data_IF_984585418733
#
_entry.id   IF_984585418733
#
_cell.length_a   1.000
_cell.length_b   1.000
_cell.length_c   1.000
_cell.angle_alpha   90.00
_cell.angle_beta   90.00
_cell.angle_gamma   90.00
#
_symmetry.space_group_name_H-M   'P 1'
#
loop_
_entity.id
_entity.type
_entity.pdbx_description
1 polymer ?
#
# COMPACT_ATOMS: atom_id res chain seq x y z
N UNK A 1 -0.98 21.33 -15.40
CA UNK A 1 -2.29 20.26 -14.80
C UNK A 1 -2.68 20.17 -13.52
N UNK A 2 -4.16 20.00 -13.08
CA UNK A 2 -4.96 20.25 -11.31
C UNK A 2 -4.91 19.04 -10.98
N UNK A 3 -4.59 19.19 -9.56
CA UNK A 3 -5.07 17.89 -8.50
C UNK A 3 -6.28 16.86 -9.07
N UNK A 4 -7.32 17.42 -9.68
CA UNK A 4 -8.15 15.87 -10.44
C UNK A 4 -7.60 15.53 -11.04
N UNK A 5 -6.81 15.81 -12.38
CA UNK A 5 -6.47 15.47 -13.18
C UNK A 5 -5.84 14.07 -12.88
N UNK A 6 -4.47 14.82 -11.54
CA UNK A 6 -3.57 13.30 -11.31
C UNK A 6 -4.35 12.52 -10.23
N UNK A 7 -5.23 12.79 -9.85
CA UNK A 7 -6.32 11.87 -8.87
C UNK A 7 -6.82 10.56 -10.01
N UNK A 8 -7.24 11.51 -11.14
CA UNK A 8 -7.69 11.05 -12.58
C UNK A 8 -7.12 9.68 -12.88
N UNK A 9 -5.50 9.89 -12.81
CA UNK A 9 -4.44 9.63 -13.39
C UNK A 9 -4.72 8.40 -12.53
N UNK A 10 -4.53 8.51 -10.99
CA UNK A 10 -4.18 7.58 -9.90
C UNK A 10 -5.36 6.32 -10.22
N UNK A 11 -6.58 6.87 -10.07
CA UNK A 11 -7.78 5.83 -10.30
C UNK A 11 -8.15 5.35 -11.34
N UNK A 12 -7.34 6.04 -12.70
CA UNK A 12 -7.49 4.96 -14.12
C UNK A 12 -6.05 3.54 -13.91
N UNK A 13 -4.78 4.38 -13.58
CA UNK A 13 -3.99 2.95 -13.09
C UNK A 13 -4.25 2.34 -12.28
N UNK A 14 -5.16 2.09 -11.11
CA UNK A 14 -5.66 1.07 -10.35
C UNK A 14 -7.14 0.88 -10.74
N UNK A 15 -7.90 1.05 -11.83
CA UNK A 15 -9.07 0.10 -12.36
C UNK A 15 -10.02 0.93 -10.81
N UNK A 16 -9.76 1.82 -10.50
CA UNK A 16 -10.97 2.77 -9.24
C UNK A 16 -11.88 3.16 -9.96
N UNK A 17 -13.07 3.44 -9.63
CA UNK A 17 -14.09 4.21 -10.09
C UNK A 17 -14.03 5.35 -9.95
N UNK A 18 -14.05 5.74 -8.47
CA UNK A 18 -14.27 6.77 -7.49
C UNK A 18 -12.94 6.54 -6.52
N UNK A 19 -13.05 8.13 -6.02
CA UNK A 19 -11.52 7.90 -5.24
C UNK A 19 -11.80 7.78 -3.36
N UNK A 20 -11.00 6.63 -3.47
CA UNK A 20 -11.02 5.93 -2.06
C UNK A 20 -10.94 6.53 -0.71
N UNK A 21 -11.58 6.26 0.09
CA UNK A 21 -11.53 6.93 1.44
C UNK A 21 -10.44 7.18 2.35
N UNK A 22 -9.40 6.82 2.12
CA UNK A 22 -8.31 6.86 2.60
C UNK A 22 -7.24 7.76 1.82
N UNK A 23 -7.90 8.49 0.93
CA UNK A 23 -7.43 9.10 -0.22
C UNK A 23 -8.05 10.24 -0.87
N UNK A 24 -7.41 11.50 -1.40
CA UNK A 24 -8.00 13.14 -1.47
C UNK A 24 -7.43 14.18 -1.86
N UNK A 25 -8.10 15.05 -2.43
CA UNK A 25 -7.44 16.34 -1.98
C UNK A 25 -7.74 16.98 -1.31
N UNK A 26 -6.67 17.66 -0.47
CA UNK A 26 -6.43 18.22 1.00
C UNK A 26 -6.55 20.00 0.97
N UNK A 27 -5.74 20.29 -0.22
CA UNK A 27 -5.79 21.56 -0.40
C UNK A 27 -5.35 21.70 -1.76
N UNK A 28 -6.61 22.40 -2.83
CA UNK A 28 -6.79 22.65 -4.28
C UNK A 28 -5.64 23.50 -4.59
N UNK A 29 -5.55 23.36 -6.18
CA UNK A 29 -4.36 24.01 -6.65
C UNK A 29 -4.65 23.87 -7.95
N UNK A 30 -4.31 25.15 -9.00
CA UNK A 30 -4.27 24.73 -10.62
C UNK A 30 -2.73 24.77 -11.08
N UNK A 31 -2.56 24.71 -12.26
CA UNK A 31 -1.15 25.08 -13.18
C UNK A 31 -0.14 24.44 -12.44
N UNK A 32 -0.07 22.88 -11.98
CA UNK A 32 0.88 21.91 -11.81
C UNK A 32 1.82 21.45 -12.89
N UNK A 33 2.64 22.03 -12.47
CA UNK A 33 3.83 21.44 -13.48
C UNK A 33 5.17 20.82 -12.51
N UNK A 34 5.04 21.29 -10.89
CA UNK A 34 6.62 20.59 -10.31
C UNK A 34 5.85 19.92 -9.11
N UNK A 35 6.26 18.57 -9.13
CA UNK A 35 5.69 17.81 -8.15
C UNK A 35 6.68 17.13 -7.25
N UNK A 36 6.44 17.51 -5.78
CA UNK A 36 7.22 16.40 -4.55
C UNK A 36 5.93 15.46 -4.43
N UNK A 37 6.34 14.56 -4.11
CA UNK A 37 6.58 12.89 -3.87
C UNK A 37 7.10 12.39 -3.06
N UNK A 38 6.36 11.90 -1.87
CA UNK A 38 7.13 10.88 -0.91
C UNK A 38 6.05 9.86 -0.09
N UNK A 39 6.39 9.03 0.78
CA UNK A 39 5.98 8.06 1.61
C UNK A 39 5.22 9.25 2.37
N UNK A 40 6.36 9.86 2.97
CA UNK A 40 5.50 10.50 4.65
C UNK A 40 5.82 12.04 4.47
N UNK A 41 4.57 12.62 4.27
CA UNK A 41 4.42 14.17 3.78
C UNK A 41 4.28 15.15 4.66
N UNK A 42 4.78 15.66 6.05
CA UNK A 42 4.35 16.24 6.90
C UNK A 42 4.75 18.20 6.46
N UNK A 43 4.83 18.53 8.11
CA UNK A 43 5.37 19.94 7.81
C UNK A 43 6.52 20.25 7.41
N UNK A 44 7.59 19.25 7.98
CA UNK A 44 8.88 19.45 7.20
C UNK A 44 9.18 19.27 5.97
N UNK A 45 8.50 18.62 4.83
CA UNK A 45 8.27 18.03 3.83
C UNK A 45 7.74 18.93 3.20
N UNK A 46 6.71 19.75 3.43
CA UNK A 46 6.16 20.78 2.80
C UNK A 46 6.66 21.42 2.69
N UNK A 47 7.66 22.36 3.73
CA UNK A 47 8.82 23.64 3.93
C UNK A 47 9.26 23.22 2.82
N UNK A 48 10.30 21.95 2.55
CA UNK A 48 11.41 21.98 1.78
C UNK A 48 11.06 21.96 0.39
N UNK A 49 9.47 20.97 0.01
CA UNK A 49 8.72 21.44 -1.20
C UNK A 49 8.51 23.14 -1.58
N UNK A 50 8.28 23.82 -0.86
CA UNK A 50 8.07 25.27 -1.19
C UNK A 50 9.22 25.77 -1.32
N UNK A 51 10.35 25.46 -1.11
CA UNK A 51 12.02 26.30 -1.29
C UNK A 51 12.05 25.65 -2.11
N UNK A 52 11.70 24.46 -2.61
CA UNK A 52 12.13 23.51 -4.12
C UNK A 52 11.31 24.31 -5.11
N UNK A 53 10.51 25.55 -4.93
CA UNK A 53 9.25 26.02 -5.26
C UNK A 53 8.30 24.94 -6.35
N UNK A 54 7.64 23.59 -5.83
CA UNK A 54 6.94 23.08 -5.93
C UNK A 54 5.63 23.69 -6.24
N UNK A 55 4.80 23.20 -6.84
CA UNK A 55 3.15 23.53 -7.29
C UNK A 55 2.57 22.25 -6.73
N UNK A 56 2.96 21.15 -6.02
CA UNK A 56 2.33 20.47 -5.53
C UNK A 56 3.01 19.35 -4.38
N UNK A 57 2.49 18.99 -3.47
CA UNK A 57 3.00 18.12 -2.46
C UNK A 57 1.93 16.88 -2.35
N UNK A 58 2.65 15.17 -3.17
CA UNK A 58 1.95 14.60 -2.93
C UNK A 58 2.09 13.29 -2.17
N UNK A 59 1.50 13.18 -0.75
CA UNK A 59 1.81 12.02 0.04
C UNK A 59 1.11 10.72 -0.23
N UNK A 60 1.76 9.61 0.05
CA UNK A 60 1.15 8.41 -0.06
C UNK A 60 0.54 7.98 1.13
N UNK A 61 0.61 8.14 2.57
CA UNK A 61 0.14 7.89 3.59
C UNK A 61 -0.68 9.17 3.87
N UNK A 62 -1.69 8.88 4.32
CA UNK A 62 -2.90 10.00 4.64
C UNK A 62 -2.26 10.39 6.32
N UNK A 63 -2.37 11.64 6.08
CA UNK A 63 -1.34 12.22 7.74
C UNK A 63 -2.16 13.48 7.89
N UNK A 64 -3.31 13.58 7.29
CA UNK A 64 -4.41 14.43 7.52
C UNK A 64 -5.23 14.69 7.04
N UNK A 65 -6.75 15.34 7.64
CA UNK A 65 -8.14 15.34 6.31
C UNK A 65 -8.91 14.40 6.76
N UNK A 66 -9.63 14.32 5.65
CA UNK A 66 -10.76 13.10 5.59
C UNK A 66 -10.07 11.57 5.66
N UNK A 67 -9.10 11.65 4.36
CA UNK A 67 -8.26 10.38 4.57
C UNK A 67 -7.79 9.77 5.25
N UNK A 68 -7.12 10.49 6.28
CA UNK A 68 -6.70 9.95 7.90
C UNK A 68 -7.73 8.86 8.86
N UNK A 69 -8.78 10.26 9.13
CA UNK A 69 -10.10 9.76 9.34
C UNK A 69 -11.03 8.37 9.23
N UNK A 70 -11.07 8.50 7.97
CA UNK A 70 -11.95 7.81 6.97
C UNK A 70 -11.04 6.37 6.20
N UNK A 71 -10.06 6.44 6.59
CA UNK A 71 -8.74 5.08 6.33
C UNK A 71 -9.68 4.00 6.62
N UNK A 72 -10.15 3.61 7.50
CA UNK A 72 -10.41 2.43 7.93
C UNK A 72 -11.64 1.74 7.29
N UNK A 73 -12.58 2.89 6.22
CA UNK A 73 -13.20 2.34 5.33
C UNK A 73 -13.00 1.54 4.27
N UNK A 74 -11.42 1.87 3.75
CA UNK A 74 -10.99 0.55 2.73
C UNK A 74 -10.45 -0.57 2.43
N UNK A 75 -10.52 -0.90 4.81
CA UNK A 75 -10.36 -1.59 4.61
C UNK A 75 -11.31 -3.23 4.14
N UNK A 76 -12.79 -2.34 3.67
CA UNK A 76 -13.47 -3.45 3.27
C UNK A 76 -13.22 -4.08 2.35
N UNK A 77 -12.80 -3.44 1.44
CA UNK A 77 -11.74 -3.80 0.00
C UNK A 77 -11.43 -5.73 0.82
N UNK A 78 -10.60 -5.83 1.47
CA UNK A 78 -9.91 -7.05 2.13
C UNK A 78 -11.36 -8.14 1.80
N UNK A 79 -12.64 -7.69 1.92
CA UNK A 79 -14.11 -8.87 2.12
C UNK A 79 -13.96 -9.27 0.73
N UNK A 80 -14.22 -7.91 -0.71
CA UNK A 80 -14.00 -8.83 -1.39
C UNK A 80 -12.59 -9.24 -1.98
N UNK A 81 -11.28 -8.85 -1.57
CA UNK A 81 -10.17 -9.75 -1.72
C UNK A 81 -10.11 -11.32 -1.23
N UNK A 82 -10.67 -11.59 -0.15
CA UNK A 82 -11.46 -12.61 0.47
C UNK A 82 -12.23 -13.83 -0.59
N UNK A 83 -13.18 -13.23 -0.42
CA UNK A 83 -14.07 -14.05 -1.78
C UNK A 83 -13.81 -13.98 -2.98
N UNK A 84 -12.90 -13.34 -3.75
CA UNK A 84 -12.18 -13.86 -4.84
C UNK A 84 -11.67 -15.04 -4.92
N UNK A 85 -10.78 -15.34 -3.98
CA UNK A 85 -10.01 -16.40 -3.68
C UNK A 85 -11.37 -17.38 -2.59
N UNK A 86 -12.37 -17.73 -2.65
CA UNK A 86 -12.90 -18.33 -1.96
C UNK A 86 -13.38 -18.45 -0.95
N UNK A 87 -13.33 -17.31 -0.01
CA UNK A 87 -13.46 -17.22 1.32
C UNK A 87 -15.32 -16.75 1.62
N UNK A 88 -16.09 -17.54 2.07
CA UNK A 88 -17.31 -17.23 2.13
C UNK A 88 -17.80 -15.28 2.71
N UNK A 89 -18.40 -15.18 1.95
CA UNK A 89 -18.31 -13.36 2.30
C UNK A 89 -18.71 -13.23 3.98
N UNK A 90 -19.48 -14.36 4.19
CA UNK A 90 -20.04 -14.00 5.65
C UNK A 90 -18.93 -14.02 6.89
N UNK A 91 -18.14 -14.86 6.64
CA UNK A 91 -16.77 -15.46 7.08
C UNK A 91 -15.91 -14.17 6.86
N UNK A 92 -15.63 -14.13 5.70
CA UNK A 92 -14.92 -12.74 5.43
C UNK A 92 -15.18 -11.63 6.03
N UNK A 93 -16.55 -11.04 6.48
CA UNK A 93 -16.96 -9.99 7.40
C UNK A 93 -16.79 -10.18 8.56
N UNK A 94 -17.03 -11.34 8.99
CA UNK A 94 -17.04 -11.30 10.25
C UNK A 94 -15.36 -11.33 11.12
N UNK A 95 -14.03 -12.01 10.09
CA UNK A 95 -12.80 -11.98 10.46
C UNK A 95 -12.46 -10.72 10.35
N UNK A 96 -12.99 -9.23 9.48
CA UNK A 96 -12.11 -8.39 9.75
C UNK A 96 -13.00 -7.50 10.48
N UNK A 97 -14.12 -7.34 10.95
CA UNK A 97 -15.11 -6.79 11.45
C UNK A 97 -14.52 -5.87 12.94
N UNK A 98 -13.60 -6.80 13.68
CA UNK A 98 -12.60 -6.33 14.91
C UNK A 98 -11.75 -5.59 14.74
N UNK A 99 -11.04 -5.79 13.58
CA UNK A 99 -9.91 -4.96 13.58
C UNK A 99 -9.76 -3.86 12.82
N UNK A 100 -11.39 -4.04 11.67
CA UNK A 100 -12.11 -2.17 10.90
C UNK A 100 -12.46 -1.10 12.23
N UNK A 101 -13.16 -1.79 13.51
CA UNK A 101 -13.25 -1.38 14.82
C UNK A 101 -11.98 -1.21 15.61
N UNK A 102 -10.86 -1.57 15.49
CA UNK A 102 -9.69 -1.08 16.45
C UNK A 102 -9.01 -0.05 15.39
N UNK A 103 -9.10 0.02 14.26
CA UNK A 103 -8.46 1.14 13.14
C UNK A 103 -8.93 2.52 13.90
N UNK A 104 -10.37 1.99 13.59
CA UNK A 104 -11.31 3.72 13.79
C UNK A 104 -10.96 3.74 14.76
N UNK A 105 -11.36 3.47 15.77
CA UNK A 105 -11.05 3.72 17.50
C UNK A 105 -9.71 4.70 17.41
N UNK A 106 -8.83 3.73 17.05
CA UNK A 106 -7.28 4.03 16.99
C UNK A 106 -6.85 5.81 16.51
N UNK A 107 -8.17 6.11 14.96
CA UNK A 107 -7.80 7.06 14.43
C UNK A 107 -8.46 8.40 14.96
N UNK A 108 -9.78 7.99 15.66
CA UNK A 108 -11.04 9.19 16.09
C UNK A 108 -10.08 10.18 17.10
N UNK A 109 -9.10 9.58 18.07
CA UNK A 109 -8.22 10.57 18.83
C UNK A 109 -7.30 12.01 17.92
N UNK A 110 -6.90 11.49 16.29
CA UNK A 110 -5.68 11.86 15.95
C UNK A 110 -6.42 13.44 15.42
N UNK A 111 -5.23 14.12 15.41
CA UNK A 111 -5.32 15.54 15.18
C UNK A 111 -5.24 16.06 14.07
N UNK A 112 -6.51 15.80 12.62
CA UNK A 112 -6.70 15.73 11.36
C UNK A 112 -6.21 16.91 10.83
N UNK A 113 -5.96 18.03 10.98
CA UNK A 113 -6.11 19.27 10.97
C UNK A 113 -4.60 20.27 10.98
N UNK A 114 -3.84 19.07 11.65
CA UNK A 114 -2.17 19.62 11.93
C UNK A 114 -1.81 19.95 10.29
N UNK A 115 -1.28 18.97 9.57
CA UNK A 115 -0.92 18.97 8.19
C UNK A 115 -1.75 20.30 7.09
N UNK A 116 -2.66 19.79 7.41
CA UNK A 116 -3.86 20.82 6.06
C UNK A 116 -4.11 22.14 6.40
N UNK A 117 -3.74 22.64 7.79
CA UNK A 117 -3.78 24.05 8.55
C UNK A 117 -2.59 24.20 7.60
N UNK A 118 -1.15 23.76 7.90
CA UNK A 118 0.22 24.22 7.65
C UNK A 118 -0.24 24.21 6.14
N UNK A 119 -0.38 23.28 5.18
CA UNK A 119 -0.32 23.38 4.21
C UNK A 119 -1.25 24.54 3.19
N UNK A 120 -2.57 25.25 3.92
CA UNK A 120 -3.31 25.85 3.12
C UNK A 120 -2.23 27.09 3.87
N UNK A 121 -1.63 27.59 5.13
CA UNK A 121 -1.18 29.09 5.85
C UNK A 121 -0.27 29.31 4.70
N UNK A 122 0.63 28.27 4.18
CA UNK A 122 1.72 27.77 3.03
C UNK A 122 1.15 28.19 2.10
N UNK A 123 -0.05 28.42 1.17
CA UNK A 123 -0.47 28.22 0.12
C UNK A 123 0.08 27.07 -0.65
N UNK A 124 0.10 25.97 -0.25
CA UNK A 124 0.73 24.98 -0.72
C UNK A 124 -0.31 24.04 -1.38
N UNK A 125 -0.61 23.33 -2.46
CA UNK A 125 -1.46 22.61 -2.53
C UNK A 125 -1.40 21.35 -2.47
N UNK A 126 -1.79 20.58 -1.56
CA UNK A 126 -1.26 19.05 -1.25
C UNK A 126 -2.62 17.85 -1.84
N UNK A 127 -2.25 16.88 -2.00
CA UNK A 127 -3.15 15.69 -1.92
C UNK A 127 -2.33 14.57 -1.21
N UNK A 128 -3.40 13.33 -0.69
CA UNK A 128 -2.84 12.12 -0.54
C UNK A 128 -3.83 10.88 -1.58
N UNK A 129 -2.68 10.09 -1.96
CA UNK A 129 -2.94 8.80 -2.90
C UNK A 129 -2.11 7.84 -2.27
N UNK A 130 -3.15 7.23 -1.76
CA UNK A 130 -2.87 5.69 -0.48
C UNK A 130 -3.27 4.67 -1.49
N UNK A 131 -4.94 3.89 -1.29
CA UNK A 131 -5.30 2.71 -1.78
C UNK A 131 -4.55 2.55 -3.25
N UNK A 132 -5.30 3.81 -4.45
CA UNK A 132 -4.50 3.66 -5.37
C UNK A 132 -3.32 3.02 -5.88
N UNK A 133 -2.52 3.44 -5.32
CA UNK A 133 -1.18 3.27 -5.15
C UNK A 133 -0.56 1.93 -4.88
N UNK A 134 -1.13 1.54 -3.90
CA UNK A 134 -1.27 -0.15 -3.56
C UNK A 134 -1.84 -1.22 -3.83
N UNK A 135 -2.81 -0.48 -4.50
CA UNK A 135 -3.35 -1.43 -6.07
C UNK A 135 -2.64 -1.80 -6.92
N UNK A 136 -1.96 -0.64 -7.38
CA UNK A 136 -0.45 -0.26 -8.54
C UNK A 136 0.19 -1.40 -8.15
N UNK A 137 0.86 -1.87 -7.10
CA UNK A 137 1.99 -2.47 -6.54
C UNK A 137 1.18 -3.64 -6.33
N UNK A 138 0.36 -4.29 -5.49
CA UNK A 138 -0.47 -5.29 -5.36
C UNK A 138 -0.39 -6.21 -7.02
N UNK A 139 -0.85 -5.54 -7.97
CA UNK A 139 -1.48 -5.68 -9.27
C UNK A 139 -0.22 -6.51 -10.22
N UNK A 140 0.60 -5.27 -9.74
CA UNK A 140 2.34 -5.96 -10.56
C UNK A 140 2.79 -7.06 -9.60
N UNK A 141 2.95 -7.00 -8.34
CA UNK A 141 3.89 -8.11 -7.69
C UNK A 141 2.95 -9.29 -8.00
N UNK A 142 2.12 -9.40 -7.97
CA UNK A 142 0.70 -10.78 -8.26
C UNK A 142 1.17 -11.61 -9.75
N UNK A 143 1.35 -10.38 -10.80
CA UNK A 143 1.14 -10.23 -11.66
C UNK A 143 3.11 -11.03 -11.97
N UNK A 144 3.66 -10.62 -11.06
CA UNK A 144 5.40 -10.70 -11.40
C UNK A 144 5.86 -11.85 -10.62
N UNK A 145 4.90 -12.16 -9.61
CA UNK A 145 5.00 -13.87 -8.86
C UNK A 145 4.63 -15.39 -9.89
N UNK A 146 3.27 -14.97 -10.13
CA UNK A 146 2.47 -15.64 -10.95
C UNK A 146 3.16 -16.47 -12.21
N UNK A 147 3.69 -15.19 -12.96
CA UNK A 147 4.52 -15.46 -14.15
C UNK A 147 5.79 -16.07 -13.79
N UNK A 148 6.29 -15.65 -12.38
CA UNK A 148 8.08 -16.16 -12.32
C UNK A 148 8.00 -17.62 -11.34
N UNK A 149 6.87 -17.98 -11.13
CA UNK A 149 6.55 -19.44 -10.20
C UNK A 149 5.95 -20.13 -11.69
N UNK A 150 4.94 -19.79 -12.67
CA UNK A 150 4.75 -20.79 -13.40
C UNK A 150 4.85 -22.36 -14.16
N UNK A 151 6.27 -21.66 -14.20
CA UNK A 151 6.81 -23.30 -14.92
C UNK A 151 8.23 -23.75 -14.10
N UNK A 152 7.49 -23.64 -12.51
CA UNK A 152 8.66 -24.12 -11.41
C UNK A 152 7.44 -25.23 -11.07
N UNK A 153 8.37 -26.20 -11.01
CA UNK A 153 7.93 -27.86 -10.12
C UNK A 153 7.65 -27.35 -8.88
N UNK A 154 6.49 -27.27 -7.75
CA UNK A 154 6.42 -27.16 -6.46
C UNK A 154 7.40 -26.01 -5.77
N UNK A 155 7.20 -25.23 -6.04
CA UNK A 155 8.07 -24.05 -6.07
C UNK A 155 8.57 -23.76 -4.77
N UNK A 156 9.53 -23.26 -3.82
CA UNK A 156 9.58 -22.99 -2.33
C UNK A 156 9.47 -21.65 -1.76
N UNK A 157 9.24 -21.07 -0.61
CA UNK A 157 9.38 -19.76 -0.32
C UNK A 157 10.81 -19.08 -0.40
N UNK A 158 12.03 -20.11 -0.74
CA UNK A 158 13.20 -19.31 -1.40
C UNK A 158 13.02 -19.04 -2.88
N UNK A 159 11.80 -19.64 -3.60
CA UNK A 159 11.52 -19.24 -5.23
C UNK A 159 10.50 -17.88 -4.86
N UNK A 160 10.16 -17.74 -4.17
CA UNK A 160 9.57 -16.69 -4.04
C UNK A 160 10.07 -15.45 -3.52
N UNK A 161 10.77 -15.38 -2.44
CA UNK A 161 12.17 -14.11 -2.00
C UNK A 161 12.80 -14.33 -3.16
N UNK A 162 13.47 -14.83 -4.16
CA UNK A 162 14.61 -15.19 -5.13
C UNK A 162 13.75 -14.11 -6.22
N UNK A 163 12.82 -14.09 -6.74
CA UNK A 163 11.99 -13.33 -7.32
C UNK A 163 11.51 -11.74 -7.07
N UNK A 164 11.57 -11.70 -5.58
CA UNK A 164 11.33 -10.56 -5.07
C UNK A 164 12.54 -9.17 -4.75
N UNK A 165 13.62 -10.30 -5.15
CA UNK A 165 14.86 -9.84 -4.80
C UNK A 165 15.65 -9.10 -6.18
N UNK A 166 14.85 -9.32 -7.21
CA UNK A 166 15.13 -9.10 -8.48
C UNK A 166 14.45 -7.65 -8.86
N UNK A 167 13.42 -7.44 -8.08
CA UNK A 167 12.67 -6.57 -8.32
C UNK A 167 13.89 -4.80 -7.40
N UNK A 168 13.85 -3.60 -8.31
CA UNK A 168 14.83 -2.88 -8.04
C UNK A 168 14.35 -2.16 -6.72
N UNK A 169 13.58 -1.91 -6.53
CA UNK A 169 12.83 -1.20 -5.11
C UNK A 169 12.98 -2.30 -4.15
N UNK A 170 13.15 -3.77 -4.15
CA UNK A 170 13.16 -4.56 -2.83
C UNK A 170 15.23 -4.88 -2.73
N UNK A 171 15.48 -4.62 -4.24
CA UNK A 171 17.14 -5.24 -4.58
C UNK A 171 17.76 -3.68 -3.70
N UNK A 172 16.99 -2.51 -3.76
CA UNK A 172 18.24 -1.39 -3.09
C UNK A 172 17.43 -1.19 -1.98
N UNK A 173 16.89 -1.73 -1.59
CA UNK A 173 16.12 -1.75 -0.07
C UNK A 173 17.10 -1.94 0.90
N UNK A 174 17.10 -1.53 2.19
CA UNK A 174 17.97 -1.74 3.37
C UNK A 174 17.09 -2.54 3.90
N UNK A 175 15.97 -2.89 4.10
CA UNK A 175 14.73 -3.90 4.04
C UNK A 175 14.60 -4.57 3.05
N UNK A 176 14.89 -6.05 3.55
CA UNK A 176 14.73 -7.11 2.41
C UNK A 176 13.72 -8.29 2.67
N UNK A 177 13.14 -8.46 1.47
CA UNK A 177 11.88 -9.15 2.09
C UNK A 177 12.66 -10.43 2.80
N UNK A 178 11.81 -10.97 3.72
CA UNK A 178 12.16 -11.65 4.80
C UNK A 178 10.56 -12.92 5.17
N UNK A 179 10.95 -13.88 5.08
CA UNK A 179 9.94 -14.77 5.78
C UNK A 179 9.63 -14.85 7.10
N UNK A 180 8.76 -14.78 7.62
CA UNK A 180 7.74 -14.37 8.78
C UNK A 180 7.33 -15.54 9.68
N UNK A 181 6.78 -16.51 8.65
CA UNK A 181 5.83 -17.80 9.19
C UNK A 181 6.53 -18.87 7.66
N UNK A 182 6.84 -19.92 8.03
CA UNK A 182 7.59 -21.14 7.16
C UNK A 182 8.79 -20.69 7.62
N UNK A 183 9.60 -21.73 6.53
CA UNK A 183 11.11 -21.93 6.05
C UNK A 183 11.51 -21.75 4.72
N UNK A 184 12.83 -21.66 4.80
CA UNK A 184 13.22 -21.43 2.60
C UNK A 184 12.70 -22.69 1.66
N UNK A 185 12.84 -23.72 2.68
CA UNK A 185 12.37 -25.16 2.23
C UNK A 185 10.62 -25.68 1.85
N UNK A 186 10.09 -24.72 2.38
CA UNK A 186 8.57 -24.99 2.45
C UNK A 186 8.11 -24.63 1.08
N UNK A 187 7.35 -25.51 0.88
CA UNK A 187 6.41 -25.12 -0.43
C UNK A 187 5.57 -24.17 -0.19
N UNK A 188 5.35 -23.14 -1.65
CA UNK A 188 4.30 -22.06 -1.62
C UNK A 188 3.12 -22.12 -1.44
N UNK A 189 2.94 -23.26 -2.56
CA UNK A 189 1.83 -23.33 -2.70
C UNK A 189 1.12 -22.28 -3.58
N UNK A 190 0.07 -21.93 -3.43
CA UNK A 190 -1.05 -20.90 -3.79
C UNK A 190 -0.24 -19.53 -3.12
N UNK A 191 0.19 -19.07 -3.83
CA UNK A 191 0.27 -17.18 -3.44
C UNK A 191 -0.34 -16.09 -3.71
N UNK A 192 -0.46 -15.28 -2.78
CA UNK A 192 -1.49 -14.18 -2.35
C UNK A 192 -0.74 -12.83 -2.12
N UNK A 193 -0.80 -12.01 -3.18
CA UNK A 193 -0.27 -10.74 -2.70
C UNK A 193 -1.18 -9.82 -2.12
N UNK A 194 -1.10 -9.19 -0.99
CA UNK A 194 -1.95 -8.48 0.06
C UNK A 194 -1.31 -7.06 0.41
N UNK A 195 -1.36 -6.00 -0.65
CA UNK A 195 -0.89 -5.02 -0.31
C UNK A 195 -2.21 -3.93 -0.57
N UNK A 196 -3.07 -3.89 -1.24
CA UNK A 196 -4.27 -2.71 -1.16
C UNK A 196 -5.26 -3.46 -0.30
N UNK A 197 -5.31 -2.88 1.12
CA UNK A 197 -6.94 -2.90 1.80
C UNK A 197 -6.51 -2.26 3.00
N UNK A 198 -5.88 -0.77 3.02
CA UNK A 198 -5.23 0.41 4.28
C UNK A 198 -4.66 -0.44 5.01
N UNK A 199 -4.96 -1.52 5.51
CA UNK A 199 -3.32 -2.12 6.39
C UNK A 199 -3.81 -3.75 6.64
N UNK A 200 -3.04 -4.48 7.34
CA UNK A 200 -3.03 -6.10 7.31
C UNK A 200 -4.46 -5.94 7.95
N UNK A 201 -5.25 -7.09 7.59
CA UNK A 201 -6.44 -7.75 8.66
C UNK A 201 -6.05 -8.23 9.50
N UNK A 202 -5.24 -8.18 10.16
CA UNK A 202 -4.96 -8.95 11.26
C UNK A 202 -5.05 -10.79 10.99
N UNK A 203 -4.75 -11.30 12.39
CA UNK A 203 -4.65 -12.73 12.47
C UNK A 203 -6.18 -13.90 12.01
N UNK A 204 -7.18 -13.46 12.07
CA UNK A 204 -8.25 -14.08 11.67
C UNK A 204 -8.86 -13.86 9.81
N UNK A 205 -7.95 -12.75 9.25
CA UNK A 205 -7.95 -12.50 8.44
C UNK A 205 -6.80 -13.59 7.24
N UNK A 206 -5.44 -13.53 8.06
CA UNK A 206 -4.73 -14.84 7.18
C UNK A 206 -5.16 -15.88 7.58
N UNK A 207 -5.45 -15.74 8.66
CA UNK A 207 -6.30 -17.76 8.76
C UNK A 207 -7.45 -17.88 7.56
N UNK A 208 -8.20 -16.89 7.37
CA UNK A 208 -9.50 -17.26 6.23
C UNK A 208 -8.75 -17.37 5.16
N UNK A 209 -7.92 -16.49 4.65
CA UNK A 209 -6.98 -16.85 3.55
C UNK A 209 -6.26 -18.34 3.63
N UNK A 210 -5.59 -18.57 4.62
CA UNK A 210 -4.75 -20.31 4.21
C UNK A 210 -6.29 -21.07 4.68
N UNK A 211 -7.47 -21.26 5.25
CA UNK A 211 -8.41 -21.90 4.67
C UNK A 211 -8.86 -22.21 3.59
N UNK A 212 -9.07 -21.21 2.93
CA UNK A 212 -9.77 -21.10 1.50
C UNK A 212 -7.99 -21.95 0.69
N UNK A 213 -7.04 -22.29 1.00
CA UNK A 213 -5.61 -22.98 0.19
C UNK A 213 -5.12 -21.92 -0.41
N UNK A 214 -4.77 -20.63 0.05
CA UNK A 214 -3.87 -19.64 -0.25
C UNK A 214 -2.79 -20.72 0.62
N UNK A 215 -1.57 -21.03 -0.11
CA UNK A 215 -0.21 -21.25 0.71
C UNK A 215 0.92 -20.06 1.00
N UNK A 216 0.47 -19.13 0.80
CA UNK A 216 1.73 -18.12 0.74
C UNK A 216 1.20 -16.67 0.52
N UNK A 217 1.49 -15.85 2.20
CA UNK A 217 0.92 -14.27 1.93
C UNK A 217 2.08 -14.14 1.80
N UNK A 218 1.74 -13.07 0.32
CA UNK A 218 3.35 -12.07 0.52
C UNK A 218 2.71 -10.41 0.69
N UNK A 219 3.07 -9.53 2.41
CA UNK A 219 2.19 -8.29 2.29
C UNK A 219 3.53 -7.16 2.46
N UNK A 220 3.23 -6.24 3.06
CA UNK A 220 4.52 -5.40 3.24
C UNK A 220 4.85 -5.26 4.89
N UNK A 221 3.75 -5.40 5.29
CA UNK A 221 4.40 -5.70 7.21
C UNK A 221 3.10 -6.35 7.83
N UNK A 222 3.38 -6.77 8.94
CA UNK A 222 3.29 -7.68 9.97
C UNK A 222 3.48 -7.45 11.29
N UNK A 223 2.57 -6.92 12.15
CA UNK A 223 2.90 -6.84 13.74
C UNK A 223 3.46 -8.08 14.12
N UNK A 224 4.10 -7.75 15.96
CA UNK A 224 4.35 -9.25 15.79
C UNK A 224 3.49 -10.20 16.69
N UNK A 225 2.08 -9.52 16.97
CA UNK A 225 1.15 -10.29 17.91
C UNK A 225 0.54 -11.16 16.84
N UNK A 226 0.43 -10.15 15.55
CA UNK A 226 -0.09 -11.10 14.32
C UNK A 226 1.20 -12.10 13.63
N UNK A 227 2.24 -11.93 13.83
CA UNK A 227 2.60 -12.72 13.55
C UNK A 227 2.65 -14.40 14.45
N UNK A 228 3.07 -14.33 15.55
CA UNK A 228 2.66 -15.26 16.54
C UNK A 228 1.75 -16.13 16.45
N UNK A 229 0.75 -15.36 15.94
CA UNK A 229 -1.03 -15.94 15.80
C UNK A 229 -0.92 -17.09 14.34
N UNK A 230 -0.31 -16.27 13.27
CA UNK A 230 -0.29 -17.04 12.00
C UNK A 230 0.77 -18.17 12.54
N UNK A 231 1.91 -18.00 13.01
CA UNK A 231 2.73 -19.48 13.45
C UNK A 231 1.84 -20.35 14.14
N UNK A 232 1.45 -20.12 15.24
CA UNK A 232 0.67 -21.05 16.24
C UNK A 232 -0.80 -21.58 15.23
N UNK A 233 -0.78 -21.09 13.85
CA UNK A 233 -2.07 -21.63 13.06
C UNK A 233 -1.31 -22.71 12.49
N UNK A 234 -0.18 -22.59 12.52
CA UNK A 234 0.13 -23.76 11.41
C UNK A 234 0.17 -24.17 10.10
N UNK A 235 -0.41 -23.25 9.88
CA UNK A 235 -1.57 -23.89 8.10
C UNK A 235 -0.49 -23.26 7.28
N UNK A 236 -0.09 -21.85 6.51
CA UNK A 236 0.53 -21.59 5.66
C UNK A 236 1.20 -20.38 6.13
N UNK A 237 2.17 -19.72 4.98
CA UNK A 237 3.53 -19.21 5.38
C UNK A 237 3.08 -17.57 5.25
N UNK A 238 3.76 -16.93 5.37
CA UNK A 238 3.93 -15.12 5.35
C UNK A 238 5.34 -14.58 4.72
N UNK A 239 5.46 -14.31 3.76
CA UNK A 239 6.67 -13.35 3.37
C UNK A 239 6.13 -12.00 3.74
N UNK A 240 7.17 -11.37 4.34
CA UNK A 240 7.01 -9.22 4.52
C UNK A 240 7.79 -8.90 3.85
N UNK A 241 7.95 -8.42 2.20
CA UNK A 241 7.97 -7.84 1.76
C UNK A 241 9.22 -6.44 2.06
N UNK A 242 8.74 -5.73 2.73
CA UNK A 242 8.79 -4.60 3.47
C UNK A 242 8.06 -3.36 3.18
N UNK A 243 7.95 -2.26 3.67
CA UNK A 243 6.92 -1.72 3.57
C UNK A 243 7.33 -0.45 2.71
N UNK A 244 8.75 -0.19 2.98
CA UNK A 244 8.66 1.44 2.17
C UNK A 244 9.35 1.03 0.72
N UNK A 245 9.66 -0.37 0.74
CA UNK A 245 9.89 -1.10 -1.11
C UNK A 245 9.04 -0.99 -1.73
N UNK A 246 7.93 -1.74 -0.95
CA UNK A 246 6.82 -2.12 -1.68
C UNK A 246 5.82 -0.96 -2.07
N UNK A 247 5.53 0.72 -0.93
CA UNK A 247 5.20 1.39 -1.73
C UNK A 247 5.91 2.23 -2.37
N UNK A 248 7.15 2.06 -2.73
CA UNK A 248 7.56 2.34 -3.71
C UNK A 248 7.61 2.14 -5.09
N UNK A 249 6.99 0.90 -5.08
CA UNK A 249 6.89 0.20 -6.53
C UNK A 249 5.71 1.39 -7.15
N UNK A 250 4.54 1.34 -6.29
CA UNK A 250 3.19 2.35 -6.81
C UNK A 250 3.41 3.15 -6.92
N UNK A 251 4.53 3.87 -6.51
CA UNK A 251 4.75 5.35 -6.36
C UNK A 251 6.14 5.75 -7.42
N UNK A 252 6.86 4.92 -7.91
CA UNK A 252 7.73 4.79 -8.82
C UNK A 252 7.17 4.39 -10.37
N UNK A 253 5.61 3.57 -10.37
CA UNK A 253 4.63 3.78 -11.80
C UNK A 253 4.13 4.33 -11.79
N UNK A 254 3.59 5.35 -11.03
CA UNK A 254 3.11 6.28 -10.83
C UNK A 254 3.92 8.01 -11.21
N UNK A 255 5.16 7.74 -10.65
CA UNK A 255 5.72 8.89 -11.08
C UNK A 255 6.35 9.05 -12.26
N UNK A 256 6.10 7.69 -13.06
CA UNK A 256 6.46 7.56 -14.17
C UNK A 256 5.47 8.16 -15.35
N UNK A 257 4.83 7.74 -14.75
CA UNK A 257 3.50 8.38 -15.57
C UNK A 257 2.62 9.93 -15.51
N UNK A 258 3.26 10.66 -14.33
CA UNK A 258 3.18 11.74 -14.40
C UNK A 258 4.07 12.41 -15.12
N UNK A 259 5.52 12.28 -14.83
CA UNK A 259 6.43 12.51 -15.80
C UNK A 259 6.45 12.00 -17.91
N UNK A 260 5.33 11.56 -17.71
CA UNK A 260 4.90 11.09 -18.79
C UNK A 260 4.07 12.15 -19.52
N UNK A 261 3.71 12.74 -18.88
CA UNK A 261 2.06 13.94 -18.79
C UNK A 261 2.93 15.49 -18.49
N UNK A 262 4.27 15.38 -19.28
CA UNK A 262 5.01 16.73 -18.83
C UNK A 262 5.41 17.19 -17.42
N UNK A 263 4.97 15.98 -16.52
CA UNK A 263 5.40 17.09 -15.17
C UNK A 263 6.87 16.34 -14.61
N UNK A 264 7.20 17.67 -13.71
CA UNK A 264 9.10 17.49 -13.26
C UNK A 264 8.58 17.27 -11.58
N UNK A 265 9.04 15.69 -11.29
CA UNK A 265 8.49 15.24 -10.21
C UNK A 265 9.80 14.96 -9.37
N UNK A 266 9.86 15.40 -8.22
CA UNK A 266 10.72 15.08 -7.28
C UNK A 266 10.59 14.21 -6.39
N UNK A 267 11.07 12.98 -6.02
CA UNK A 267 10.66 11.94 -4.82
C UNK A 267 11.99 12.67 -3.51
N UNK A 268 10.82 12.07 -2.69
CA UNK A 268 11.76 11.92 -1.20
C UNK A 268 10.50 11.63 -0.07
N UNK A 269 11.34 11.13 0.97
CA UNK A 269 10.20 10.78 1.85
C UNK A 269 9.60 9.78 2.33
N UNK A 270 10.83 8.79 1.56
CA UNK A 270 11.23 7.05 2.01
C UNK A 270 10.94 6.74 0.80
N UNK A 271 10.74 6.77 -0.55
CA UNK A 271 10.61 6.50 -1.84
C UNK A 271 11.92 5.90 -2.41
N UNK A 272 12.39 4.47 -2.42
CA UNK A 272 13.27 3.45 -3.12
C UNK A 272 13.35 3.97 -4.44
N UNK A 273 14.24 3.25 -4.97
CA UNK A 273 14.65 3.16 -6.44
C UNK A 273 15.25 1.98 -6.99
#
# INVERSE_FOLDING_TARGET
MNLNNIMDLALKLSDLKDIPSDSGIIVDGENIKKVVIGVDMEGPELLLAKELGSDLVISHHPKTGSPYINFHNVMYRQIDKMVEVGVPINKAQKALKDRIAKIERGQHPGNYDRVASFARQMSMPYMNIHLPIDIITENFLQNYLDEGLKDLYRPTLSSVLDLLKQIPEYKNAVTMPAIRAGSTDDYCGKVLVLMAGGTNGGDKVFKAYFDAGIGTIVCMHMPDDVRQAVIEQNIGNVIVAGHMSSDSIGLNIFSKELENKGLSVIKIGGIVE
#
